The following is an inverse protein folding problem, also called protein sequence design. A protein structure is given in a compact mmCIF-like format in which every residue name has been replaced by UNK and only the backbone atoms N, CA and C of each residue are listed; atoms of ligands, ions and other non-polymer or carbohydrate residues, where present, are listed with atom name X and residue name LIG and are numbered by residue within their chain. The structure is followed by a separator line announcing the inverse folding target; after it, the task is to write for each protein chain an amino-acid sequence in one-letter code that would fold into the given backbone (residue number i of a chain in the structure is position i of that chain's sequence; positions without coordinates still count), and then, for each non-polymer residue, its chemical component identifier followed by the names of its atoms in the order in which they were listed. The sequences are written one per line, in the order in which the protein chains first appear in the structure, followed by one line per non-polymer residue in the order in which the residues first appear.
data_IF_150247715177
#
_entry.id   IF_150247715177
#
_cell.length_a   1.000
_cell.length_b   1.000
_cell.length_c   1.000
_cell.angle_alpha   90.00
_cell.angle_beta   90.00
_cell.angle_gamma   90.00
#
_symmetry.space_group_name_H-M   'P 1'
#
loop_
_entity.id
_entity.type
_entity.pdbx_description
1 polymer ?
#
# COMPACT_ATOMS: atom_id res chain seq x y z
N UNK A 1 2.29 -63.38 -2.93
CA UNK A 1 1.49 -63.13 -2.48
C UNK A 1 1.44 -61.38 -2.89
N UNK A 2 0.62 -61.29 -3.78
CA UNK A 2 -0.42 -60.17 -3.28
C UNK A 2 -0.46 -58.94 -3.39
N UNK A 3 -0.38 -58.05 -4.51
CA UNK A 3 -1.21 -57.30 -4.67
C UNK A 3 -1.67 -55.91 -3.71
N UNK A 4 -1.34 -54.49 -4.12
CA UNK A 4 -2.23 -53.97 -4.98
C UNK A 4 -1.49 -52.87 -5.96
N UNK A 5 -2.58 -52.31 -7.00
CA UNK A 5 -1.83 -51.18 -7.31
C UNK A 5 -2.97 -50.45 -7.45
N UNK A 6 -3.21 -48.95 -7.02
CA UNK A 6 -4.57 -48.34 -6.99
C UNK A 6 -3.75 -46.73 -8.10
N UNK A 7 -4.00 -46.82 -9.41
CA UNK A 7 -4.03 -45.80 -9.67
C UNK A 7 -5.47 -44.83 -9.85
N UNK A 8 -5.17 -43.44 -10.19
CA UNK A 8 -6.32 -42.17 -9.81
C UNK A 8 -5.69 -41.46 -10.40
N UNK A 9 -6.30 -41.20 -11.94
CA UNK A 9 -6.36 -39.66 -12.39
C UNK A 9 -7.73 -38.70 -12.15
N UNK A 10 -7.50 -37.58 -12.44
CA UNK A 10 -7.57 -36.49 -12.08
C UNK A 10 -9.99 -35.96 -11.91
N UNK A 11 -9.75 -35.44 -11.00
CA UNK A 11 -11.53 -34.59 -10.74
C UNK A 11 -11.19 -33.06 -11.15
N UNK A 12 -11.45 -32.25 -12.19
CA UNK A 12 -12.29 -30.91 -12.13
C UNK A 12 -11.64 -30.09 -11.90
N UNK A 13 -10.56 -29.38 -12.60
CA UNK A 13 -10.68 -27.84 -12.53
C UNK A 13 -11.12 -26.47 -13.41
N UNK A 14 -12.36 -27.12 -13.31
CA UNK A 14 -13.71 -26.16 -14.05
C UNK A 14 -14.52 -25.11 -13.75
N UNK A 15 -14.51 -25.04 -11.91
CA UNK A 15 -15.32 -24.03 -11.42
C UNK A 15 -14.87 -23.21 -11.19
N UNK A 16 -13.51 -22.69 -10.91
CA UNK A 16 -12.85 -21.34 -11.38
C UNK A 16 -12.60 -20.34 -12.25
N UNK A 17 -13.12 -20.78 -13.41
CA UNK A 17 -12.62 -20.37 -15.15
C UNK A 17 -14.11 -19.61 -15.04
N UNK A 18 -15.36 -20.10 -14.78
CA UNK A 18 -16.73 -19.43 -14.86
C UNK A 18 -17.31 -18.69 -13.98
N UNK A 19 -16.58 -18.30 -12.64
CA UNK A 19 -16.99 -17.23 -12.19
C UNK A 19 -15.70 -16.04 -12.42
N UNK A 20 -14.97 -15.95 -12.71
CA UNK A 20 -14.14 -14.97 -13.36
C UNK A 20 -14.45 -14.61 -14.83
N UNK A 21 -15.21 -15.04 -15.81
CA UNK A 21 -15.58 -14.62 -17.06
C UNK A 21 -17.18 -13.34 -16.02
N UNK A 22 -18.12 -13.82 -15.19
CA UNK A 22 -18.93 -13.34 -14.84
C UNK A 22 -18.81 -12.05 -14.19
N UNK A 23 -17.81 -11.55 -13.81
CA UNK A 23 -17.00 -10.59 -13.08
C UNK A 23 -16.75 -9.62 -14.14
N UNK A 24 -15.83 -10.13 -15.71
CA UNK A 24 -15.38 -9.42 -16.34
C UNK A 24 -16.77 -8.40 -17.31
N UNK A 25 -17.56 -9.99 -17.65
CA UNK A 25 -18.91 -9.03 -18.38
C UNK A 25 -19.40 -7.68 -17.49
N UNK A 26 -19.74 -8.05 -16.13
CA UNK A 26 -20.20 -6.38 -15.17
C UNK A 26 -19.28 -5.51 -15.40
N UNK A 27 -17.78 -6.08 -15.26
CA UNK A 27 -16.92 -4.47 -15.65
C UNK A 27 -17.00 -4.10 -16.79
N UNK A 28 -17.01 -4.67 -17.79
CA UNK A 28 -17.29 -4.46 -19.23
C UNK A 28 -18.65 -3.13 -19.27
N UNK A 29 -19.99 -4.17 -18.82
CA UNK A 29 -20.97 -3.22 -19.00
C UNK A 29 -21.41 -1.69 -17.95
N UNK A 30 -20.59 -1.67 -16.99
CA UNK A 30 -20.37 -0.32 -16.28
C UNK A 30 -19.45 0.28 -16.51
N UNK A 31 -18.07 -0.10 -17.48
CA UNK A 31 -17.34 0.79 -18.41
C UNK A 31 -17.52 1.14 -19.74
N UNK A 32 -18.91 0.59 -20.22
CA UNK A 32 -19.62 1.18 -21.00
C UNK A 32 -20.36 2.23 -21.11
N UNK A 33 -21.23 2.40 -19.93
CA UNK A 33 -22.12 3.24 -19.45
C UNK A 33 -21.65 4.49 -19.03
N UNK A 34 -20.29 4.29 -18.82
CA UNK A 34 -19.72 5.95 -18.26
C UNK A 34 -18.98 6.60 -19.15
N UNK A 35 -18.52 5.96 -20.41
CA UNK A 35 -17.66 6.04 -21.63
C UNK A 35 -19.19 6.97 -23.19
N UNK A 36 -20.56 7.09 -22.43
CA UNK A 36 -21.36 7.16 -23.62
C UNK A 36 -22.52 8.52 -22.87
N UNK A 37 -21.51 9.56 -22.15
CA UNK A 37 -22.18 10.71 -21.73
C UNK A 37 -21.82 11.90 -22.74
N UNK A 38 -21.77 11.58 -24.47
CA UNK A 38 -21.47 13.02 -24.95
C UNK A 38 -22.62 14.05 -24.94
N UNK A 39 -22.00 15.19 -24.68
CA UNK A 39 -21.98 16.89 -24.93
C UNK A 39 -23.45 16.56 -25.75
N UNK A 40 -24.39 17.48 -25.65
CA UNK A 40 -25.27 17.50 -26.81
C UNK A 40 -26.57 18.59 -26.04
N UNK A 41 -25.93 20.11 -25.36
CA UNK A 41 -26.87 21.22 -25.27
C UNK A 41 -27.27 21.38 -26.70
N UNK A 42 -28.55 22.09 -26.66
CA UNK A 42 -29.40 22.84 -27.65
C UNK A 42 -30.28 21.67 -28.22
N UNK A 43 -31.33 21.23 -27.85
CA UNK A 43 -32.73 22.11 -28.19
C UNK A 43 -34.14 21.66 -27.16
N UNK A 44 -34.79 22.75 -27.64
CA UNK A 44 -35.92 22.82 -26.84
C UNK A 44 -37.18 22.03 -27.05
N UNK A 45 -38.62 21.75 -26.01
CA UNK A 45 -38.80 20.73 -25.74
C UNK A 45 -40.11 20.38 -26.66
N UNK A 46 -40.48 19.34 -27.11
CA UNK A 46 -41.66 18.86 -27.46
C UNK A 46 -42.41 18.00 -26.68
N UNK A 47 -43.88 18.12 -26.51
CA UNK A 47 -44.96 17.57 -25.33
C UNK A 47 -45.15 16.29 -25.39
N UNK A 48 -45.53 15.63 -24.12
CA UNK A 48 -46.82 14.79 -23.59
C UNK A 48 -46.47 12.99 -23.92
N UNK A 49 -46.92 12.18 -23.12
CA UNK A 49 -47.73 11.62 -22.03
C UNK A 49 -47.34 10.55 -21.84
N UNK A 50 -48.40 10.36 -20.28
CA UNK A 50 -47.81 8.98 -19.58
C UNK A 50 -49.66 8.37 -20.07
N UNK A 51 -49.90 6.52 -19.61
CA UNK A 51 -50.30 6.21 -18.45
C UNK A 51 -49.42 5.08 -17.87
N UNK A 52 -49.02 4.64 -16.45
CA UNK A 52 -49.46 4.25 -15.70
C UNK A 52 -49.75 2.46 -15.30
N UNK A 53 -50.09 1.20 -14.59
CA UNK A 53 -48.44 0.95 -14.30
C UNK A 53 -49.53 -0.49 -13.99
N UNK A 54 -48.11 -1.35 -13.55
CA UNK A 54 -48.41 -2.66 -13.23
C UNK A 54 -47.87 -3.13 -12.12
N UNK A 55 -48.46 -3.47 -10.81
CA UNK A 55 -47.26 -4.37 -9.48
C UNK A 55 -47.67 -5.32 -9.81
N UNK A 56 -46.59 -6.18 -9.20
CA UNK A 56 -47.08 -7.70 -8.39
C UNK A 56 -45.72 -8.25 -7.87
N UNK A 57 -45.92 -8.89 -6.64
CA UNK A 57 -44.37 -8.53 -5.55
C UNK A 57 -44.01 -9.92 -5.89
N UNK A 58 -42.92 -9.61 -5.29
CA UNK A 58 -42.04 -10.53 -5.26
C UNK A 58 -41.31 -10.95 -3.64
N UNK A 59 -41.57 -11.83 -2.85
CA UNK A 59 -41.11 -12.27 -1.49
C UNK A 59 -39.31 -12.58 -1.27
N UNK A 60 -39.37 -12.11 -0.21
CA UNK A 60 -37.26 -11.59 0.20
C UNK A 60 -36.85 -13.14 -0.27
N UNK A 61 -35.99 -13.91 -0.67
CA UNK A 61 -34.77 -15.11 -0.48
C UNK A 61 -33.97 -14.50 0.48
N UNK A 62 -33.97 -15.20 1.33
CA UNK A 62 -32.50 -15.59 2.07
C UNK A 62 -31.48 -16.06 1.79
N UNK A 63 -30.54 -15.01 0.92
CA UNK A 63 -29.71 -15.89 0.26
C UNK A 63 -28.59 -16.14 1.64
N UNK A 64 -28.09 -17.11 1.94
CA UNK A 64 -27.35 -16.80 3.18
C UNK A 64 -26.10 -17.27 2.72
N UNK A 65 -25.18 -15.87 2.56
CA UNK A 65 -23.95 -15.17 1.96
C UNK A 65 -22.75 -15.83 2.61
N UNK A 66 -21.70 -17.09 1.89
CA UNK A 66 -20.77 -17.51 2.68
C UNK A 66 -19.95 -16.58 2.98
N UNK A 67 -19.26 -17.26 4.13
CA UNK A 67 -18.17 -16.41 4.92
C UNK A 67 -16.73 -16.38 4.46
N UNK A 68 -16.85 -16.29 2.86
CA UNK A 68 -15.45 -16.33 1.97
C UNK A 68 -14.86 -15.59 1.72
N UNK A 69 -16.48 -14.66 1.76
CA UNK A 69 -15.52 -13.20 0.40
C UNK A 69 -15.64 -11.95 1.00
N UNK A 70 -15.64 -12.05 2.40
CA UNK A 70 -15.45 -10.64 3.77
C UNK A 70 -14.11 -10.77 4.16
N UNK A 71 -13.10 -10.35 3.31
CA UNK A 71 -12.03 -10.40 3.97
C UNK A 71 -11.45 -9.64 2.85
N UNK A 72 -11.99 -9.12 2.01
CA UNK A 72 -11.43 -7.67 0.74
C UNK A 72 -12.34 -6.47 1.10
N UNK A 73 -13.28 -6.38 1.66
CA UNK A 73 -13.70 -5.12 2.08
C UNK A 73 -13.11 -4.66 3.29
N UNK A 74 -13.17 -5.22 4.43
CA UNK A 74 -12.83 -4.90 5.65
C UNK A 74 -11.07 -4.28 5.60
N UNK A 75 -10.27 -4.59 4.23
CA UNK A 75 -9.21 -3.49 4.80
C UNK A 75 -9.63 -2.01 4.26
N UNK A 76 -10.75 -1.93 3.44
CA UNK A 76 -11.21 -0.71 2.83
C UNK A 76 -11.99 0.12 3.52
N UNK A 77 -12.91 -0.60 4.42
CA UNK A 77 -13.89 0.30 5.64
C UNK A 77 -13.17 0.58 6.93
N UNK A 78 -12.13 -0.31 6.95
CA UNK A 78 -11.00 0.14 8.37
C UNK A 78 -10.89 1.59 8.26
N UNK A 79 -9.79 2.23 6.89
CA UNK A 79 -9.11 3.52 6.91
C UNK A 79 -10.21 4.94 6.84
N UNK A 80 -11.11 4.98 6.59
CA UNK A 80 -12.23 5.72 6.89
C UNK A 80 -12.90 5.75 7.84
N UNK A 81 -13.17 4.86 8.88
CA UNK A 81 -13.65 4.67 10.31
C UNK A 81 -12.77 5.12 10.97
N UNK A 82 -11.89 4.54 11.34
CA UNK A 82 -11.02 4.49 12.08
C UNK A 82 -10.42 6.36 12.42
N UNK A 83 -10.27 7.06 11.45
CA UNK A 83 -9.99 8.71 11.81
C UNK A 83 -10.77 9.01 12.47
N UNK A 84 -12.50 8.95 11.38
CA UNK A 84 -13.38 9.98 12.10
C UNK A 84 -14.07 9.19 13.14
N UNK A 85 -13.52 8.09 13.62
CA UNK A 85 -14.58 7.26 15.45
C UNK A 85 -13.31 7.70 16.36
N UNK A 86 -12.27 8.33 15.96
CA UNK A 86 -10.95 8.73 16.97
C UNK A 86 -11.39 9.54 17.23
N UNK A 87 -11.13 10.95 16.29
CA UNK A 87 -11.77 12.25 16.21
C UNK A 87 -12.60 12.60 17.11
N UNK A 88 -13.65 11.83 17.20
CA UNK A 88 -15.26 11.46 18.13
C UNK A 88 -14.97 11.14 19.51
N UNK A 89 -14.51 10.28 19.67
CA UNK A 89 -13.93 9.30 21.05
C UNK A 89 -12.70 10.25 21.51
N UNK A 90 -11.55 10.85 20.86
CA UNK A 90 -10.67 12.00 21.44
C UNK A 90 -11.87 13.09 22.17
N UNK A 91 -12.63 13.83 21.53
CA UNK A 91 -12.98 14.91 21.88
C UNK A 91 -14.13 14.63 22.71
N UNK A 92 -14.77 13.51 23.43
CA UNK A 92 -15.66 13.13 24.32
C UNK A 92 -14.74 12.57 25.66
N UNK A 93 -13.57 12.14 25.81
CA UNK A 93 -12.86 12.07 26.43
C UNK A 93 -12.27 13.26 27.60
N UNK A 94 -12.41 14.29 26.81
CA UNK A 94 -12.04 15.82 27.66
C UNK A 94 -12.93 16.25 28.09
N UNK A 95 -14.42 15.99 28.35
CA UNK A 95 -15.63 16.71 29.02
C UNK A 95 -16.21 15.43 30.34
N UNK A 96 -15.51 14.10 30.84
CA UNK A 96 -16.09 13.27 31.64
C UNK A 96 -14.67 13.29 32.48
N UNK A 97 -14.45 14.31 33.50
CA UNK A 97 -13.96 14.39 34.78
C UNK A 97 -15.45 12.86 35.57
N UNK A 98 -14.08 12.04 35.63
CA UNK A 98 -15.35 10.98 36.33
C UNK A 98 -13.56 10.21 37.09
N UNK A 99 -13.20 11.12 38.31
CA UNK A 99 -12.07 9.97 39.34
C UNK A 99 -12.31 8.69 39.18
N UNK A 100 -11.73 8.17 38.21
CA UNK A 100 -11.54 6.60 38.57
C UNK A 100 -9.86 6.62 39.31
N UNK A 101 -10.40 5.36 39.92
CA UNK A 101 -8.92 4.90 41.16
C UNK A 101 -7.61 5.31 40.00
N UNK A 102 -6.48 5.34 40.77
CA UNK A 102 -4.72 5.42 40.12
C UNK A 102 -4.84 3.81 39.39
N UNK A 103 -4.74 3.85 37.82
CA UNK A 103 -4.75 2.70 37.61
C UNK A 103 -3.37 2.09 37.69
N UNK A 104 -2.82 0.44 37.88
CA UNK A 104 -1.76 -0.08 38.27
C UNK A 104 -0.30 0.70 37.09
N UNK A 105 0.72 0.69 37.50
CA UNK A 105 1.54 0.72 36.82
C UNK A 105 1.99 0.05 35.81
N UNK A 106 1.92 0.59 34.33
CA UNK A 106 1.41 -0.03 33.18
C UNK A 106 2.70 -1.44 32.88
N UNK A 107 2.66 -2.42 32.67
CA UNK A 107 3.83 -3.93 32.56
C UNK A 107 4.63 -3.40 31.74
N UNK A 108 5.95 -3.94 31.78
CA UNK A 108 6.40 -3.51 29.99
C UNK A 108 5.85 -3.88 29.50
N UNK A 109 5.28 -5.31 29.12
CA UNK A 109 4.20 -5.53 27.58
C UNK A 109 3.69 -4.71 27.28
N UNK A 110 2.74 -4.55 28.34
CA UNK A 110 1.54 -3.19 28.17
C UNK A 110 2.64 -1.82 27.42
N UNK A 111 3.45 -1.42 27.76
CA UNK A 111 4.26 -0.45 27.26
C UNK A 111 4.76 -0.25 26.23
N UNK A 112 5.55 -2.16 25.91
CA UNK A 112 5.64 -2.12 24.26
C UNK A 112 4.42 -2.31 23.05
N UNK A 113 3.43 -2.31 23.96
CA UNK A 113 2.25 -2.73 23.06
C UNK A 113 1.10 -1.43 22.61
N UNK A 114 1.76 -0.58 23.27
CA UNK A 114 1.09 0.34 23.30
C UNK A 114 1.99 1.82 22.81
N UNK A 115 3.18 1.62 22.47
CA UNK A 115 4.11 2.06 21.34
C UNK A 115 4.38 1.26 19.70
N UNK A 116 3.66 0.29 20.08
CA UNK A 116 3.67 -0.44 18.32
C UNK A 116 1.85 -0.05 18.08
N UNK A 117 0.82 0.35 18.74
CA UNK A 117 -0.11 0.79 18.57
C UNK A 117 -0.37 2.33 18.08
N UNK A 118 0.46 2.89 19.07
CA UNK A 118 0.77 4.50 18.27
C UNK A 118 1.63 4.73 17.02
N UNK A 119 2.65 3.90 16.79
CA UNK A 119 3.41 4.32 16.00
C UNK A 119 2.64 3.75 14.59
N UNK A 120 1.30 2.59 14.90
CA UNK A 120 0.20 2.24 13.38
C UNK A 120 -0.36 3.65 13.05
N UNK A 121 -0.56 4.18 14.53
CA UNK A 121 -2.03 4.94 14.47
C UNK A 121 -1.12 6.12 13.77
N UNK A 122 -0.37 7.11 14.45
CA UNK A 122 0.37 8.12 13.92
C UNK A 122 0.63 7.93 12.52
N UNK A 123 1.69 6.85 11.67
CA UNK A 123 1.53 6.60 10.12
C UNK A 123 0.55 5.99 8.99
N UNK A 124 -0.31 6.03 9.91
CA UNK A 124 -1.55 5.50 9.10
C UNK A 124 -2.16 7.32 9.20
N UNK A 125 -2.28 8.28 10.07
CA UNK A 125 -2.67 9.31 10.31
C UNK A 125 -2.27 10.35 9.12
N UNK A 126 -0.49 10.20 9.37
CA UNK A 126 -0.01 11.54 8.08
C UNK A 126 0.09 10.71 6.66
N UNK A 127 0.29 9.42 6.56
CA UNK A 127 -0.59 8.99 5.28
C UNK A 127 -1.88 9.49 4.63
N UNK A 128 -3.00 9.11 5.47
CA UNK A 128 -4.51 9.43 5.36
C UNK A 128 -4.18 11.00 5.20
N UNK A 129 -3.53 12.05 5.32
CA UNK A 129 -2.99 13.41 5.27
C UNK A 129 -2.28 13.81 3.98
N UNK A 130 -1.31 12.57 3.52
CA UNK A 130 -1.07 13.08 2.23
C UNK A 130 -2.01 12.31 1.42
N UNK A 131 -2.69 11.63 1.01
CA UNK A 131 -3.98 10.80 0.11
C UNK A 131 -4.62 12.75 0.41
N UNK A 132 -5.06 13.38 1.31
CA UNK A 132 -6.19 14.06 0.99
C UNK A 132 -5.69 15.39 0.51
N UNK A 133 -4.21 15.69 0.75
CA UNK A 133 -4.23 16.95 0.08
C UNK A 133 -3.95 17.22 -1.21
N UNK A 134 -3.57 16.11 -1.90
CA UNK A 134 -3.60 16.52 -3.61
C UNK A 134 -5.04 16.61 -4.06
N UNK A 135 -6.28 16.24 -3.69
CA UNK A 135 -7.88 16.51 -3.74
C UNK A 135 -8.19 17.81 -3.39
N UNK A 136 -7.31 18.45 -2.02
CA UNK A 136 -7.36 19.84 -1.79
C UNK A 136 -6.66 20.82 -2.26
N UNK A 137 -5.69 20.19 -3.27
CA UNK A 137 -4.96 21.24 -3.86
C UNK A 137 -5.68 21.63 -5.01
N UNK A 138 -6.95 20.76 -5.48
CA UNK A 138 -7.70 20.41 -7.00
C UNK A 138 -8.70 22.18 -6.63
N UNK A 139 -8.75 22.51 -5.25
CA UNK A 139 -10.47 22.87 -4.48
C UNK A 139 -10.21 24.13 -4.08
N UNK A 140 -8.08 24.50 -3.56
CA UNK A 140 -8.23 25.51 -2.73
C UNK A 140 -6.90 26.07 -3.25
N UNK A 141 -6.53 27.48 -2.97
CA UNK A 141 -5.68 27.90 -3.55
C UNK A 141 -4.00 27.72 -2.40
N UNK A 142 -2.98 28.66 -3.01
CA UNK A 142 -1.81 28.00 -2.06
C UNK A 142 -1.62 28.64 -0.46
N UNK A 143 -2.37 29.69 -0.73
CA UNK A 143 -2.19 30.68 0.26
C UNK A 143 -2.89 29.47 1.67
N UNK A 144 -4.15 29.32 1.21
CA UNK A 144 -5.18 28.49 2.07
C UNK A 144 -4.68 26.93 2.45
N UNK A 145 -3.78 26.20 1.53
CA UNK A 145 -3.33 24.77 1.89
C UNK A 145 -2.14 24.91 2.34
N UNK A 146 -1.44 25.81 2.36
CA UNK A 146 0.21 26.10 2.97
C UNK A 146 0.24 25.38 4.57
N UNK A 147 -0.85 25.84 5.67
CA UNK A 147 -0.65 25.46 6.72
C UNK A 147 -0.85 23.78 7.19
N UNK A 148 -1.56 23.37 6.06
CA UNK A 148 -2.08 21.98 6.18
C UNK A 148 -0.51 21.55 5.67
N UNK A 149 -0.52 21.47 4.79
CA UNK A 149 1.34 20.48 4.13
C UNK A 149 2.24 20.67 5.13
N UNK A 150 2.27 22.27 5.98
CA UNK A 150 2.89 22.14 6.98
C UNK A 150 3.21 21.54 8.25
N UNK A 151 1.69 21.05 8.67
CA UNK A 151 1.35 20.26 9.24
C UNK A 151 2.02 19.06 9.11
N UNK A 152 1.53 18.17 7.76
CA UNK A 152 1.66 17.04 7.07
C UNK A 152 3.41 16.92 7.21
N UNK A 153 4.16 17.65 7.22
CA UNK A 153 5.34 17.67 7.18
C UNK A 153 6.25 17.96 8.80
N UNK A 154 5.39 18.54 9.48
CA UNK A 154 5.79 18.43 10.76
C UNK A 154 5.30 17.01 11.43
N UNK A 155 4.71 16.27 11.16
CA UNK A 155 3.77 15.58 11.71
C UNK A 155 4.89 13.55 11.30
N UNK A 156 4.86 14.42 10.14
CA UNK A 156 5.97 13.21 9.09
C UNK A 156 7.62 13.42 9.53
N UNK A 157 8.40 14.64 10.40
CA UNK A 157 8.85 14.65 10.97
C UNK A 157 9.52 13.98 12.32
N UNK A 158 7.84 14.19 13.05
CA UNK A 158 8.17 13.40 14.27
C UNK A 158 7.92 11.72 14.23
N UNK A 159 6.60 11.88 13.07
CA UNK A 159 7.14 9.95 13.35
C UNK A 159 8.41 9.42 12.71
N UNK A 160 9.05 10.04 12.08
CA UNK A 160 10.24 10.06 11.41
C UNK A 160 11.21 9.59 13.03
N UNK A 161 11.26 10.74 13.62
CA UNK A 161 11.93 10.56 15.02
C UNK A 161 11.53 9.36 15.77
N UNK A 162 9.77 8.84 15.81
CA UNK A 162 9.68 7.65 17.19
C UNK A 162 10.08 6.52 16.20
N UNK A 163 10.30 6.15 14.78
CA UNK A 163 10.72 5.04 14.41
C UNK A 163 11.96 4.89 14.55
N UNK A 164 12.87 6.05 14.60
CA UNK A 164 14.44 6.18 15.06
C UNK A 164 14.32 5.46 16.63
N UNK A 165 13.97 6.33 17.29
CA UNK A 165 13.58 5.71 18.68
C UNK A 165 13.56 4.02 19.10
N UNK A 166 12.04 4.15 18.30
CA UNK A 166 11.98 2.59 17.97
C UNK A 166 12.95 1.49 17.83
N UNK A 167 13.46 1.88 16.39
CA UNK A 167 14.50 1.11 15.93
C UNK A 167 15.89 0.73 16.98
N UNK A 168 16.32 1.89 17.63
CA UNK A 168 17.40 1.54 18.83
C UNK A 168 16.64 1.35 19.76
N UNK A 169 15.54 0.67 20.05
CA UNK A 169 14.81 -0.20 21.60
C UNK A 169 15.17 -1.43 20.67
N UNK A 170 14.55 -1.78 19.49
CA UNK A 170 14.58 -3.22 19.07
C UNK A 170 15.96 -3.77 18.84
N UNK A 171 16.83 -2.93 19.05
CA UNK A 171 18.62 -3.25 18.67
C UNK A 171 18.80 -3.27 19.99
N UNK A 172 18.52 -3.14 21.09
CA UNK A 172 18.96 -3.08 22.24
C UNK A 172 19.67 -2.03 23.12
N UNK A 173 20.03 -0.63 21.98
CA UNK A 173 20.80 0.45 22.45
C UNK A 173 20.04 1.62 22.79
N UNK A 174 18.77 1.19 23.36
CA UNK A 174 18.06 2.40 23.94
C UNK A 174 18.79 2.28 25.26
N UNK A 175 18.65 3.15 26.21
CA UNK A 175 19.09 3.57 27.76
C UNK A 175 17.56 2.98 28.52
N UNK A 176 17.87 3.66 29.21
CA UNK A 176 16.01 3.54 29.83
C UNK A 176 14.40 2.83 28.97
N UNK A 177 14.71 1.33 29.56
CA UNK A 177 13.13 0.69 28.34
C UNK A 177 12.18 1.69 28.40
N UNK A 178 11.87 2.03 29.62
CA UNK A 178 10.15 2.53 30.21
C UNK A 178 10.37 4.08 29.46
N UNK A 179 11.87 4.85 29.40
CA UNK A 179 11.39 6.46 29.21
C UNK A 179 11.57 6.40 27.00
N UNK A 180 11.97 5.73 26.61
CA UNK A 180 12.29 5.31 25.23
C UNK A 180 10.92 5.14 24.83
N UNK A 181 10.30 3.81 25.43
CA UNK A 181 8.91 3.47 25.34
C UNK A 181 7.80 4.73 25.03
N UNK A 182 8.09 5.43 26.51
CA UNK A 182 7.16 6.88 26.28
C UNK A 182 7.40 7.87 25.53
N UNK A 183 8.91 8.09 25.14
CA UNK A 183 9.46 9.20 24.41
C UNK A 183 8.50 8.19 22.61
N UNK A 184 8.77 7.30 22.65
CA UNK A 184 7.96 7.15 21.45
C UNK A 184 6.62 7.46 20.97
N UNK A 185 5.89 7.16 21.91
CA UNK A 185 4.48 7.40 22.23
C UNK A 185 3.98 9.25 22.44
N UNK A 186 5.28 9.74 22.79
CA UNK A 186 4.81 10.86 22.96
C UNK A 186 5.14 11.57 21.60
N UNK A 187 6.46 11.35 20.86
CA UNK A 187 6.06 11.59 19.56
C UNK A 187 5.29 11.22 18.42
N UNK A 188 4.31 9.84 18.74
CA UNK A 188 3.81 9.74 17.77
C UNK A 188 2.30 10.76 17.86
N UNK A 189 1.61 10.96 19.38
CA UNK A 189 1.19 11.82 19.97
C UNK A 189 1.03 13.39 19.01
N UNK A 190 2.19 13.77 19.21
CA UNK A 190 2.41 15.15 19.02
C UNK A 190 2.09 14.76 17.57
N UNK A 191 2.54 14.30 16.49
CA UNK A 191 2.23 13.80 15.06
C UNK A 191 0.75 14.25 15.14
N UNK A 192 0.18 13.25 15.82
CA UNK A 192 -1.46 13.39 15.37
C UNK A 192 -2.10 14.87 16.18
N UNK A 193 -1.40 15.59 17.04
CA UNK A 193 -2.18 16.63 17.25
C UNK A 193 -1.89 17.81 16.47
N UNK A 194 -0.54 17.69 15.81
CA UNK A 194 -0.49 18.98 14.77
C UNK A 194 -0.88 18.65 13.68
N UNK A 195 -1.76 17.30 13.14
CA UNK A 195 -2.82 17.02 12.13
C UNK A 195 -4.14 17.26 12.63
N UNK A 196 -4.64 17.32 13.79
CA UNK A 196 -5.91 17.40 14.56
C UNK A 196 -5.96 19.05 14.82
N UNK A 197 -4.75 20.01 14.89
CA UNK A 197 -4.71 21.02 14.86
C UNK A 197 -5.69 22.06 13.65
N UNK A 198 -5.14 21.26 12.38
CA UNK A 198 -5.43 21.69 11.39
C UNK A 198 -7.02 20.61 10.76
N UNK A 199 -6.98 19.54 11.49
CA UNK A 199 -7.95 18.72 10.11
C UNK A 199 -9.75 18.98 10.58
N UNK A 200 -10.32 20.07 11.74
CA UNK A 200 -11.45 20.95 11.75
C UNK A 200 -11.71 21.93 10.29
N UNK A 201 -10.85 22.40 10.38
CA UNK A 201 -10.75 23.93 9.49
C UNK A 201 -10.92 23.10 7.76
N UNK A 202 -10.10 22.14 7.67
CA UNK A 202 -10.10 21.77 6.23
C UNK A 202 -11.28 21.05 6.36
N UNK A 203 -12.12 20.48 7.23
CA UNK A 203 -13.33 19.64 6.96
C UNK A 203 -13.97 20.66 6.52
N UNK A 204 -14.47 21.89 7.17
CA UNK A 204 -14.90 22.97 6.85
C UNK A 204 -14.94 23.56 5.49
N UNK A 205 -13.72 23.76 4.91
CA UNK A 205 -13.43 24.01 3.53
C UNK A 205 -13.92 22.92 3.05
N UNK A 206 -13.84 21.83 3.03
CA UNK A 206 -14.18 20.63 2.12
C UNK A 206 -15.36 20.23 2.03
N UNK A 207 -16.23 20.29 2.96
CA UNK A 207 -18.09 20.68 3.22
C UNK A 207 -18.63 21.63 2.36
N UNK A 208 -17.71 23.07 2.29
CA UNK A 208 -18.55 24.15 1.40
C UNK A 208 -18.19 23.87 -0.04
N UNK A 209 -16.94 22.78 -0.23
CA UNK A 209 -16.91 22.58 -2.08
C UNK A 209 -17.34 20.69 -2.17
N UNK A 210 -18.53 20.68 -1.57
CA UNK A 210 -18.85 18.61 -1.53
C UNK A 210 -18.95 18.68 -3.58
N UNK A 211 -20.12 19.65 -3.84
CA UNK A 211 -19.88 19.49 -5.20
C UNK A 211 -18.76 19.43 -6.00
N UNK A 212 -17.97 20.42 -6.16
CA UNK A 212 -16.97 20.74 -6.99
C UNK A 212 -15.71 19.33 -6.40
N UNK A 213 -15.57 19.11 -5.50
CA UNK A 213 -14.81 18.03 -4.85
C UNK A 213 -15.21 16.79 -5.08
N UNK A 214 -16.74 16.51 -5.70
CA UNK A 214 -16.98 15.41 -6.26
C UNK A 214 -16.51 15.16 -7.66
N UNK A 215 -16.43 16.50 -8.66
CA UNK A 215 -16.16 16.46 -9.54
C UNK A 215 -15.36 16.12 -10.20
N UNK A 216 -14.03 16.82 -9.24
CA UNK A 216 -12.45 16.51 -9.07
C UNK A 216 -12.06 14.89 -8.72
N UNK A 217 -13.10 14.41 -8.15
CA UNK A 217 -12.86 13.17 -7.89
C UNK A 217 -13.16 12.20 -8.69
N UNK A 218 -14.09 12.57 -9.31
CA UNK A 218 -14.84 11.85 -10.64
C UNK A 218 -13.64 11.52 -12.12
N UNK A 219 -13.31 13.14 -12.13
CA UNK A 219 -11.99 13.26 -13.05
C UNK A 219 -10.64 12.50 -12.68
N UNK A 220 -9.99 12.36 -11.61
CA UNK A 220 -9.21 11.34 -11.38
C UNK A 220 -9.56 10.18 -11.02
N UNK A 221 -10.66 9.82 -11.06
CA UNK A 221 -11.00 8.40 -11.19
C UNK A 221 -11.04 7.79 -12.62
N UNK A 222 -11.78 8.92 -13.65
CA UNK A 222 -11.45 8.52 -15.09
C UNK A 222 -10.11 8.28 -15.46
N UNK A 223 -8.90 9.52 -15.47
CA UNK A 223 -7.90 9.43 -15.63
C UNK A 223 -7.10 8.63 -15.06
N UNK A 224 -7.03 7.66 -14.08
CA UNK A 224 -6.62 6.60 -13.42
C UNK A 224 -7.36 5.43 -13.86
N UNK A 225 -8.06 5.20 -14.21
CA UNK A 225 -8.87 4.07 -14.92
C UNK A 225 -8.21 3.90 -16.38
N UNK A 226 -7.96 5.50 -16.88
CA UNK A 226 -7.14 5.17 -18.67
C UNK A 226 -5.81 4.34 -17.98
N UNK A 227 -5.36 5.30 -16.96
CA UNK A 227 -3.95 4.98 -16.75
C UNK A 227 -3.85 3.64 -16.01
N UNK A 228 -4.36 2.62 -15.82
CA UNK A 228 -4.84 0.78 -15.34
C UNK A 228 -4.91 0.23 -16.56
N UNK A 229 -4.90 0.49 -17.46
CA UNK A 229 -5.65 0.04 -18.66
C UNK A 229 -3.75 -0.14 -19.26
N UNK A 230 -3.50 0.98 -19.50
CA UNK A 230 -2.20 1.39 -19.91
C UNK A 230 -1.01 0.09 -19.23
N UNK A 231 -1.20 0.16 -18.06
CA UNK A 231 -0.75 -0.43 -16.96
C UNK A 231 -0.65 -2.00 -17.32
N UNK A 232 -1.96 -2.25 -17.51
CA UNK A 232 -1.59 -3.83 -18.28
C UNK A 232 -1.31 -4.24 -19.47
N UNK A 233 -0.94 -3.20 -20.35
CA UNK A 233 -0.64 -3.59 -21.74
C UNK A 233 1.54 -3.33 -21.19
N UNK A 234 2.16 -2.76 -20.31
CA UNK A 234 2.95 -2.53 -19.65
C UNK A 234 3.82 -4.47 -19.05
N UNK A 235 2.52 -4.50 -18.19
CA UNK A 235 2.54 -5.84 -17.59
C UNK A 235 3.31 -6.92 -18.46
N UNK A 236 2.42 -6.79 -19.87
CA UNK A 236 2.58 -8.02 -21.02
C UNK A 236 3.78 -7.78 -21.84
N UNK A 237 4.21 -6.66 -21.91
CA UNK A 237 5.48 -6.31 -22.20
C UNK A 237 6.96 -6.71 -21.11
N UNK A 238 6.32 -6.37 -20.14
CA UNK A 238 7.90 -6.97 -18.94
C UNK A 238 7.54 -8.11 -18.57
N UNK A 239 6.21 -8.74 -19.02
CA UNK A 239 6.73 -10.32 -19.31
C UNK A 239 7.11 -10.69 -20.29
N UNK A 240 6.85 -10.42 -21.51
CA UNK A 240 7.72 -10.93 -22.39
C UNK A 240 9.19 -10.75 -22.76
N UNK A 241 9.40 -9.50 -22.33
CA UNK A 241 11.02 -8.85 -22.13
C UNK A 241 11.82 -8.99 -21.51
N UNK A 242 11.41 -9.72 -19.97
CA UNK A 242 11.70 -10.03 -18.83
C UNK A 242 11.65 -11.11 -17.74
N UNK A 243 10.62 -12.27 -18.56
CA UNK A 243 10.09 -13.43 -18.45
C UNK A 243 8.93 -13.43 -17.34
N UNK A 244 8.13 -14.39 -16.98
CA UNK A 244 6.97 -14.83 -16.10
C UNK A 244 7.00 -14.49 -15.07
N UNK A 245 8.13 -14.04 -14.33
CA UNK A 245 8.34 -14.03 -12.96
C UNK A 245 8.41 -12.50 -12.82
N UNK A 246 8.79 -12.05 -13.50
CA UNK A 246 8.81 -10.20 -13.78
C UNK A 246 7.62 -9.77 -13.80
N UNK A 247 6.90 -10.58 -15.21
CA UNK A 247 4.85 -9.86 -15.39
C UNK A 247 3.91 -10.59 -14.23
N UNK A 248 4.25 -11.69 -13.34
CA UNK A 248 3.45 -12.15 -12.50
C UNK A 248 3.62 -11.01 -11.06
N UNK A 249 4.84 -10.79 -10.62
CA UNK A 249 5.13 -9.94 -9.77
C UNK A 249 4.28 -8.61 -9.54
N UNK A 250 4.48 -7.88 -11.03
CA UNK A 250 3.40 -6.60 -11.56
C UNK A 250 1.98 -6.81 -11.73
N UNK A 251 1.71 -7.79 -12.16
CA UNK A 251 0.16 -8.06 -12.44
C UNK A 251 -0.84 -7.54 -11.53
N UNK A 252 -0.12 -8.45 -10.18
CA UNK A 252 -0.91 -8.66 -8.92
C UNK A 252 -1.33 -6.70 -8.63
N UNK A 253 -0.24 -6.05 -8.44
CA UNK A 253 -0.54 -4.45 -8.38
C UNK A 253 -1.16 -4.16 -9.36
N UNK A 254 -1.82 -4.81 -10.24
CA UNK A 254 -2.32 -4.03 -11.55
C UNK A 254 -4.51 -4.58 -11.52
N UNK A 255 -4.16 -6.17 -11.24
CA UNK A 255 -5.44 -6.56 -10.55
C UNK A 255 -6.02 -5.78 -9.37
N UNK A 256 -5.26 -5.55 -8.33
CA UNK A 256 -5.57 -4.55 -6.93
C UNK A 256 -5.95 -3.11 -6.91
N UNK A 257 -5.26 -3.11 -8.11
CA UNK A 257 -5.83 -1.44 -8.86
C UNK A 257 -7.13 -1.89 -9.18
N UNK A 258 -7.65 -2.16 -10.01
CA UNK A 258 -8.64 -2.82 -10.92
C UNK A 258 -10.08 -2.34 -9.73
N UNK A 259 -9.92 -3.89 -8.36
CA UNK A 259 -10.49 -3.84 -7.24
C UNK A 259 -10.69 -2.79 -6.48
N UNK A 260 -9.95 -1.57 -6.17
CA UNK A 260 -9.95 -0.42 -5.52
C UNK A 260 -11.00 0.46 -6.91
N UNK A 261 -10.69 0.43 -7.92
CA UNK A 261 -11.32 1.23 -9.39
C UNK A 261 -12.71 0.93 -8.68
N UNK A 262 -13.37 -0.03 -8.28
CA UNK A 262 -14.65 -0.73 -8.31
C UNK A 262 -14.94 -0.26 -7.48
N UNK A 263 -14.30 -0.51 -6.29
CA UNK A 263 -14.90 0.36 -4.56
C UNK A 263 -14.87 1.47 -5.01
N UNK A 264 -14.20 2.48 -5.72
CA UNK A 264 -14.53 3.77 -5.84
C UNK A 264 -15.19 3.87 -6.93
N UNK A 265 -16.19 3.41 -7.73
CA UNK A 265 -17.14 3.57 -8.35
C UNK A 265 -18.69 3.41 -7.43
N UNK A 266 -18.57 2.42 -7.02
CA UNK A 266 -19.75 2.53 -5.70
C UNK A 266 -19.64 3.20 -4.68
N UNK A 267 -18.44 4.04 -4.22
CA UNK A 267 -18.40 5.27 -3.41
C UNK A 267 -18.91 6.27 -4.00
N UNK A 268 -18.55 6.89 -5.15
CA UNK A 268 -18.75 7.81 -6.00
C UNK A 268 -20.41 7.90 -6.27
N UNK A 269 -20.75 7.26 -6.26
CA UNK A 269 -22.27 7.14 -6.84
C UNK A 269 -23.21 6.92 -5.09
N UNK A 270 -22.52 6.54 -4.04
CA UNK A 270 -23.33 6.83 -2.95
C UNK A 270 -23.07 8.35 -2.40
N UNK A 271 -21.96 8.71 -3.07
CA UNK A 271 -21.54 10.32 -2.80
C UNK A 271 -22.34 11.60 -3.33
N UNK A 272 -22.77 11.05 -4.99
CA UNK A 272 -23.75 12.11 -5.65
C UNK A 272 -25.01 11.43 -5.28
N UNK A 273 -25.48 10.41 -4.77
CA UNK A 273 -27.09 10.25 -4.56
C UNK A 273 -27.13 10.95 -3.07
N UNK A 274 -25.86 11.34 -2.04
CA UNK A 274 -26.00 12.19 -0.86
C UNK A 274 -25.87 13.37 -1.18
N UNK A 275 -25.56 13.62 -2.23
CA UNK A 275 -25.41 15.26 -2.45
C UNK A 275 -26.79 15.78 -3.11
N UNK A 276 -27.60 15.05 -4.26
CA UNK A 276 -28.75 14.69 -4.48
C UNK A 276 -30.08 14.89 -3.35
N UNK A 277 -29.51 14.11 -2.54
CA UNK A 277 -30.53 13.80 -1.07
C UNK A 277 -30.47 15.23 -0.15
N UNK A 278 -29.37 15.82 -0.56
CA UNK A 278 -28.43 17.00 0.57
C UNK A 278 -28.13 16.32 1.85
N UNK A 279 -27.63 15.49 1.88
CA UNK A 279 -26.85 14.50 3.06
C UNK A 279 -25.22 15.01 3.10
N UNK A 280 -25.01 16.25 3.03
CA UNK A 280 -23.53 16.55 3.10
C UNK A 280 -22.54 15.82 4.02
N UNK A 281 -22.96 15.85 4.89
CA UNK A 281 -22.28 14.41 6.04
C UNK A 281 -22.14 13.11 5.05
N UNK A 282 -22.80 12.73 4.71
CA UNK A 282 -22.96 11.25 4.20
C UNK A 282 -22.01 11.30 2.70
N UNK A 283 -22.47 12.56 1.96
CA UNK A 283 -21.70 12.58 1.22
C UNK A 283 -20.10 13.44 0.98
N UNK A 284 -19.74 13.49 2.09
CA UNK A 284 -18.51 13.90 2.63
C UNK A 284 -17.63 12.44 2.79
N UNK A 285 -18.45 11.68 3.87
CA UNK A 285 -17.33 10.22 4.08
C UNK A 285 -17.56 9.72 3.09
N UNK A 286 -18.22 9.46 1.90
CA UNK A 286 -18.14 8.68 0.60
C UNK A 286 -17.18 9.09 -0.24
N UNK A 287 -17.41 10.27 -0.36
CA UNK A 287 -15.85 11.08 -1.05
C UNK A 287 -14.75 11.32 -0.57
N UNK A 288 -14.83 10.94 0.85
CA UNK A 288 -13.01 10.56 1.16
C UNK A 288 -12.90 9.47 1.05
N UNK A 289 -13.92 8.26 1.17
CA UNK A 289 -13.06 6.88 0.66
C UNK A 289 -13.38 6.78 -0.66
N UNK A 290 -13.61 7.46 -1.47
CA UNK A 290 -13.62 7.08 -2.77
C UNK A 290 -12.06 7.81 -3.51
N UNK A 291 -11.94 8.81 -2.82
CA UNK A 291 -10.51 9.65 -3.04
C UNK A 291 -8.91 8.84 -2.17
N UNK A 292 -8.86 8.18 -1.41
CA UNK A 292 -8.11 7.49 -0.52
C UNK A 292 -7.95 6.35 -1.52
N UNK A 293 -9.00 5.45 -2.19
CA UNK A 293 -9.21 4.44 -2.48
C UNK A 293 -8.12 4.95 -4.18
N UNK A 294 -8.97 6.10 -4.85
CA UNK A 294 -8.15 6.57 -6.42
C UNK A 294 -6.62 6.83 -5.68
N UNK A 295 -6.21 7.72 -4.41
CA UNK A 295 -4.65 7.74 -4.51
C UNK A 295 -4.26 6.01 -3.92
N UNK A 296 -4.53 5.27 -3.46
CA UNK A 296 -4.02 4.10 -3.47
C UNK A 296 -3.85 3.25 -4.94
N UNK A 297 -5.11 2.98 -5.60
CA UNK A 297 -4.59 2.37 -6.82
C UNK A 297 -3.84 3.13 -7.70
N UNK A 298 -3.72 4.71 -7.45
CA UNK A 298 -2.76 5.33 -8.28
C UNK A 298 -1.23 5.11 -7.51
N UNK A 299 -1.12 4.35 -6.04
CA UNK A 299 0.16 4.06 -5.35
C UNK A 299 0.43 2.89 -6.73
N UNK A 300 -0.20 2.12 -6.96
CA UNK A 300 -0.17 0.79 -7.21
C UNK A 300 0.12 0.92 -8.86
N UNK A 301 -0.88 1.69 -10.02
CA UNK A 301 -0.35 2.36 -11.36
C UNK A 301 0.64 2.50 -11.38
N UNK A 302 1.16 3.99 -10.18
CA UNK A 302 2.47 4.48 -11.09
C UNK A 302 3.63 3.19 -10.29
N UNK A 303 3.43 2.60 -9.39
CA UNK A 303 4.19 1.26 -9.29
C UNK A 303 4.48 0.41 -10.70
N UNK A 304 3.92 0.17 -11.24
CA UNK A 304 4.18 -0.51 -12.33
C UNK A 304 4.99 0.59 -13.42
N UNK A 305 5.08 1.64 -13.64
CA UNK A 305 5.69 2.21 -14.09
C UNK A 305 7.42 2.31 -13.77
N UNK A 306 6.94 2.83 -12.71
CA UNK A 306 8.78 2.58 -11.46
C UNK A 306 9.09 1.76 -12.07
N UNK A 307 8.57 0.61 -11.56
CA UNK A 307 8.93 -0.87 -11.73
C UNK A 307 9.89 -1.05 -13.54
N UNK A 308 8.65 -0.91 -14.39
CA UNK A 308 9.10 -0.64 -15.95
C UNK A 308 10.65 -0.59 -16.02
N UNK A 309 10.37 1.33 -15.54
CA UNK A 309 11.51 1.92 -15.80
C UNK A 309 13.14 1.33 -15.07
N UNK A 310 13.16 1.19 -13.79
CA UNK A 310 13.92 0.38 -13.43
C UNK A 310 14.22 -1.04 -13.74
N UNK A 311 13.41 -2.00 -14.41
CA UNK A 311 14.23 -3.20 -15.02
C UNK A 311 14.95 -2.41 -16.30
N UNK A 312 14.66 -1.53 -17.03
CA UNK A 312 14.92 -1.18 -18.12
C UNK A 312 16.27 -0.64 -17.97
N UNK A 313 16.90 0.50 -16.81
CA UNK A 313 17.95 0.91 -16.28
C UNK A 313 18.32 -0.34 -15.62
N UNK A 314 18.17 -1.63 -14.56
CA UNK A 314 18.68 -2.21 -14.54
C UNK A 314 19.51 -3.55 -15.71
N UNK A 315 18.69 -3.40 -16.55
CA UNK A 315 19.08 -4.07 -18.04
C UNK A 315 20.66 -3.80 -18.56
N UNK A 316 20.43 -2.46 -18.49
CA UNK A 316 21.70 -1.77 -19.31
C UNK A 316 22.76 -1.90 -18.53
N UNK A 317 22.56 -1.63 -17.17
CA UNK A 317 23.99 -2.09 -16.03
C UNK A 317 24.34 -3.34 -15.68
N UNK A 318 23.63 -4.62 -15.93
CA UNK A 318 23.85 -5.96 -16.08
C UNK A 318 25.06 -6.14 -16.38
N UNK A 319 25.45 -6.03 -17.59
CA UNK A 319 27.06 -6.59 -18.19
C UNK A 319 28.33 -5.78 -17.81
N UNK A 320 27.85 -4.12 -17.53
CA UNK A 320 29.00 -3.33 -16.88
C UNK A 320 29.30 -3.91 -15.26
N UNK A 321 28.06 -4.27 -14.66
CA UNK A 321 28.65 -4.59 -13.52
C UNK A 321 28.81 -5.77 -12.97
N UNK A 322 28.25 -7.07 -13.96
CA UNK A 322 29.10 -8.09 -14.07
C UNK A 322 30.40 -8.19 -14.33
N UNK A 323 30.92 -7.66 -15.37
CA UNK A 323 32.60 -7.44 -16.16
C UNK A 323 33.46 -6.32 -14.21
N UNK A 324 32.76 -5.78 -13.77
CA UNK A 324 33.38 -5.56 -12.76
C UNK A 324 33.68 -5.67 -11.64
N UNK A 325 32.21 -6.97 -11.40
CA UNK A 325 32.44 -7.59 -10.24
C UNK A 325 33.09 -8.58 -10.24
N UNK A 326 33.73 -9.12 -11.94
CA UNK A 326 34.48 -10.06 -11.73
C UNK A 326 36.01 -9.69 -11.81
N UNK A 327 36.28 -8.23 -11.87
CA UNK A 327 37.34 -7.85 -11.99
C UNK A 327 37.90 -7.44 -10.80
N UNK A 328 36.71 -6.68 -9.36
CA UNK A 328 36.55 -7.09 -8.25
C UNK A 328 36.92 -8.48 -7.60
N UNK A 329 36.74 -9.13 -8.01
CA UNK A 329 36.89 -10.80 -7.53
C UNK A 329 38.11 -11.46 -7.61
N UNK A 330 38.47 -11.34 -9.15
CA UNK A 330 39.93 -11.46 -9.30
C UNK A 330 40.85 -11.21 -8.62
N UNK A 331 41.13 -9.91 -7.76
CA UNK A 331 41.77 -9.28 -7.05
C UNK A 331 41.84 -9.86 -5.70
N UNK A 332 40.74 -10.40 -4.71
CA UNK A 332 40.44 -10.60 -3.75
C UNK A 332 40.90 -11.49 -3.10
N UNK A 333 41.66 -11.42 -2.26
CA UNK A 333 42.34 -12.54 -0.83
C UNK A 333 42.16 -12.12 0.43
N UNK A 334 41.37 -13.01 1.17
CA UNK A 334 40.30 -14.16 0.94
C UNK A 334 39.05 -13.66 -0.23
N UNK A 335 38.77 -14.59 -1.60
CA UNK A 335 37.56 -14.78 -2.68
C UNK A 335 36.70 -14.94 -1.30
N UNK A 336 35.47 -14.36 -1.44
CA UNK A 336 33.98 -14.32 -1.02
C UNK A 336 33.81 -15.72 -1.30
N UNK A 337 33.10 -17.02 -0.36
CA UNK A 337 32.72 -17.97 -0.82
C UNK A 337 31.45 -18.04 -2.11
N UNK A 338 31.31 -18.88 -2.77
CA UNK A 338 30.16 -18.80 -3.75
C UNK A 338 29.72 -17.56 -4.65
N UNK A 339 30.73 -16.81 -4.49
CA UNK A 339 30.95 -15.23 -5.26
C UNK A 339 30.89 -15.57 -6.71
N UNK A 340 31.81 -16.30 -7.26
CA UNK A 340 32.23 -17.37 -8.32
C UNK A 340 31.18 -17.58 -9.03
N UNK A 341 30.46 -18.96 -8.05
CA UNK A 341 29.22 -19.45 -8.69
C UNK A 341 28.17 -18.83 -8.91
N UNK A 342 28.14 -17.54 -8.44
CA UNK A 342 27.29 -16.28 -8.31
C UNK A 342 27.25 -15.78 -9.60
N UNK A 343 28.78 -15.36 -9.96
CA UNK A 343 28.21 -14.41 -11.28
C UNK A 343 28.16 -15.44 -12.51
N UNK A 344 28.91 -16.51 -12.59
CA UNK A 344 28.64 -17.61 -13.08
C UNK A 344 27.50 -17.75 -13.76
N UNK A 345 26.03 -18.25 -12.94
CA UNK A 345 25.18 -18.24 -13.21
C UNK A 345 24.50 -16.80 -13.83
N UNK A 346 24.89 -15.66 -12.96
CA UNK A 346 24.38 -14.50 -13.74
C UNK A 346 24.73 -14.42 -14.92
N UNK A 347 26.18 -14.64 -16.15
CA UNK A 347 26.29 -14.76 -17.10
C UNK A 347 25.86 -15.72 -17.79
N UNK A 348 25.43 -16.72 -17.37
CA UNK A 348 24.53 -18.12 -18.27
C UNK A 348 23.10 -17.21 -18.28
N UNK A 349 22.63 -17.03 -17.30
CA UNK A 349 20.85 -16.48 -17.48
C UNK A 349 20.91 -15.13 -18.88
N UNK A 350 21.99 -14.43 -18.22
CA UNK A 350 22.11 -13.17 -19.36
C UNK A 350 22.30 -13.62 -20.86
N UNK A 351 22.84 -14.77 -21.14
CA UNK A 351 22.94 -15.43 -22.74
C UNK A 351 21.80 -16.34 -22.66
N UNK A 352 20.98 -16.89 -21.98
CA UNK A 352 20.35 -17.54 -21.86
C UNK A 352 18.87 -17.33 -22.06
N UNK A 353 18.47 -16.15 -22.24
CA UNK A 353 16.84 -15.80 -22.85
C UNK A 353 16.79 -14.43 -21.86
N UNK A 354 14.73 -14.04 -21.20
CA UNK A 354 14.62 -13.54 -20.69
C UNK A 354 14.82 -13.81 -19.20
N UNK A 355 15.86 -12.66 -18.20
CA UNK A 355 15.82 -12.80 -17.48
C UNK A 355 15.49 -11.17 -16.38
N UNK A 356 15.69 -11.46 -15.08
CA UNK A 356 15.14 -10.68 -14.00
C UNK A 356 16.35 -9.48 -13.85
N UNK A 357 16.56 -8.40 -14.81
CA UNK A 357 17.75 -7.72 -14.33
C UNK A 357 17.84 -6.64 -13.06
N UNK A 358 17.09 -6.81 -12.17
CA UNK A 358 17.29 -6.03 -10.89
C UNK A 358 17.47 -7.41 -10.07
N UNK A 359 16.93 -8.21 -10.45
CA UNK A 359 17.36 -9.80 -9.33
C UNK A 359 18.92 -10.04 -9.80
N UNK A 360 19.32 -9.93 -11.07
CA UNK A 360 20.95 -10.30 -11.46
C UNK A 360 21.02 -9.17 -10.66
N UNK A 361 21.33 -8.10 -10.55
CA UNK A 361 22.35 -6.72 -9.92
C UNK A 361 22.21 -7.27 -8.40
N UNK A 362 21.09 -7.57 -7.99
CA UNK A 362 20.77 -7.69 -6.60
C UNK A 362 22.00 -9.08 -5.81
N UNK A 363 22.11 -9.97 -6.85
CA UNK A 363 22.75 -11.07 -6.53
C UNK A 363 23.88 -10.84 -6.71
N UNK A 364 24.61 -9.99 -7.83
CA UNK A 364 26.01 -9.34 -8.26
C UNK A 364 26.49 -8.50 -6.84
N UNK A 365 25.68 -7.83 -6.49
CA UNK A 365 25.83 -6.43 -5.23
C UNK A 365 25.91 -6.91 -4.04
N UNK A 366 25.25 -8.19 -3.59
CA UNK A 366 25.31 -9.09 -2.76
C UNK A 366 26.59 -9.87 -2.44
N UNK A 367 26.89 -10.70 -3.40
CA UNK A 367 27.79 -11.30 -3.33
C UNK A 367 29.27 -10.76 -2.95
N UNK A 368 29.04 -9.54 -3.63
CA UNK A 368 30.94 -8.44 -3.40
C UNK A 368 30.29 -7.42 -1.49
N UNK A 369 29.58 -7.84 -0.77
CA UNK A 369 28.95 -7.06 -0.26
C UNK A 369 30.27 -6.77 0.66
N UNK A 370 30.84 -8.14 0.74
CA UNK A 370 32.17 -7.94 2.17
C UNK A 370 33.59 -7.00 1.61
N UNK A 371 33.13 -6.98 0.40
CA UNK A 371 34.67 -6.19 -0.63
C UNK A 371 34.62 -4.63 -0.82
N UNK A 372 35.41 -4.12 0.25
CA UNK A 372 35.22 -2.37 0.01
C UNK A 372 35.49 -1.99 -1.41
N UNK A 373 35.82 -2.38 -2.09
CA UNK A 373 36.55 -2.34 -3.79
C UNK A 373 35.04 -2.61 -4.58
N UNK A 374 33.88 -3.11 -4.04
CA UNK A 374 32.69 -3.16 -4.61
C UNK A 374 31.95 -1.87 -4.49
N UNK A 375 32.48 -0.60 -3.49
CA UNK A 375 31.21 0.52 -3.25
C UNK A 375 31.89 1.49 -3.89
N UNK A 376 32.10 1.22 -4.89
CA UNK A 376 32.66 2.42 -6.04
C UNK A 376 32.22 2.08 -7.22
N UNK A 377 31.79 3.02 -8.74
CA UNK A 377 31.81 3.13 -10.00
C UNK A 377 30.08 2.52 -10.20
N UNK A 378 30.48 1.43 -10.62
CA UNK A 378 29.01 0.87 -11.23
C UNK A 378 28.92 -0.17 -10.05
N UNK A 379 29.47 -0.83 -9.83
CA UNK A 379 28.78 -1.92 -8.62
C UNK A 379 28.13 -0.61 -7.70
N UNK A 380 28.67 0.46 -7.23
CA UNK A 380 27.93 1.90 -6.25
C UNK A 380 26.79 2.10 -7.14
N UNK A 381 26.62 2.61 -7.60
CA UNK A 381 24.89 2.51 -8.99
C UNK A 381 24.52 1.63 -9.22
N UNK A 382 24.37 0.52 -9.66
CA UNK A 382 24.27 -0.61 -9.77
C UNK A 382 23.32 -1.06 -7.72
N UNK A 383 24.37 -1.13 -7.08
CA UNK A 383 23.60 -1.54 -5.25
C UNK A 383 22.78 -0.09 -5.50
N UNK A 384 22.85 1.28 -5.37
CA UNK A 384 21.64 2.18 -5.33
C UNK A 384 20.77 1.93 -6.05
N UNK A 385 20.61 1.45 -7.18
CA UNK A 385 19.36 1.28 -8.06
C UNK A 385 18.59 0.33 -7.48
N UNK A 386 19.21 -1.21 -6.95
CA UNK A 386 18.67 -2.27 -6.45
C UNK A 386 18.00 -1.83 -5.13
N UNK A 387 18.38 -0.82 -4.11
CA UNK A 387 17.84 -0.51 -3.10
C UNK A 387 16.96 0.57 -3.05
N UNK A 388 17.14 1.27 -3.89
CA UNK A 388 15.69 2.42 -4.58
C UNK A 388 14.60 1.69 -5.04
N UNK A 389 14.67 0.36 -5.70
CA UNK A 389 14.02 -0.59 -6.38
C UNK A 389 12.86 -1.18 -4.84
N UNK A 390 13.95 -2.19 -4.01
CA UNK A 390 13.42 -2.35 -3.23
C UNK A 390 12.84 -1.84 -1.76
N UNK A 391 13.16 -0.41 -1.97
CA UNK A 391 12.64 0.68 -0.45
C UNK A 391 11.06 0.75 -1.35
N UNK A 392 11.16 1.48 -2.56
CA UNK A 392 9.99 1.48 -3.42
C UNK A 392 8.91 0.60 -3.12
N UNK A 393 10.01 -0.61 -3.74
CA UNK A 393 8.43 -1.31 -3.55
C UNK A 393 7.50 -1.85 -1.80
N UNK A 394 8.64 -1.49 -1.02
CA UNK A 394 8.08 -1.70 0.34
C UNK A 394 7.18 -0.91 0.65
N UNK A 395 7.57 0.54 0.43
CA UNK A 395 7.15 1.66 0.69
C UNK A 395 5.53 1.65 0.12
N UNK A 396 5.49 1.37 -1.53
CA UNK A 396 4.41 1.67 -2.41
C UNK A 396 3.31 0.00 -1.64
N UNK A 397 3.93 -1.06 -1.16
CA UNK A 397 3.09 -1.75 -0.72
C UNK A 397 2.77 -1.74 1.05
N UNK A 398 3.04 -1.26 1.67
CA UNK A 398 2.98 -0.60 2.77
C UNK A 398 1.64 0.40 2.99
N UNK A 399 2.33 1.25 2.01
CA UNK A 399 1.01 2.23 1.82
C UNK A 399 -0.61 2.01 1.16
N UNK A 400 -0.31 0.67 0.58
CA UNK A 400 -1.62 0.13 0.09
C UNK A 400 -2.56 -0.51 0.71
N UNK A 401 -1.28 -1.46 1.66
CA UNK A 401 -2.16 -2.20 3.01
C UNK A 401 -1.74 -1.84 4.42
N UNK A 402 -1.76 -0.58 4.81
CA UNK A 402 -2.09 0.16 5.62
C UNK A 402 -2.96 -0.50 6.82
N UNK A 403 -4.05 -1.44 6.34
CA UNK A 403 -4.85 -1.35 7.29
C UNK A 403 -4.73 -2.80 7.85
N UNK A 404 -4.04 -3.70 7.32
CA UNK A 404 -3.22 -4.81 7.99
C UNK A 404 -1.76 -5.00 8.32
N UNK A 405 -1.33 -3.79 8.37
CA UNK A 405 0.39 -4.03 8.24
C UNK A 405 0.62 -3.29 9.51
N UNK A 406 1.33 -4.06 10.42
CA UNK A 406 1.64 -3.66 11.63
C UNK A 406 2.97 -2.78 11.74
N UNK A 407 3.56 -2.59 13.25
CA UNK A 407 4.41 -1.45 13.10
C UNK A 407 5.98 -2.13 13.62
N UNK A 408 6.05 -3.75 13.12
CA UNK A 408 7.25 -3.96 12.88
C UNK A 408 7.82 -3.72 11.23
N UNK A 409 6.97 -4.42 10.12
CA UNK A 409 7.39 -3.70 9.23
C UNK A 409 7.42 -2.22 8.52
N UNK A 410 6.73 -1.60 9.30
CA UNK A 410 6.82 -0.20 8.97
C UNK A 410 8.51 0.55 9.67
N UNK A 411 8.61 0.15 11.07
CA UNK A 411 9.60 0.14 11.63
C UNK A 411 11.18 -0.04 10.35
N UNK A 412 11.23 -1.42 10.00
CA UNK A 412 12.05 -1.59 9.23
C UNK A 412 11.89 -0.85 8.21
N UNK A 413 10.92 -0.82 7.28
CA UNK A 413 11.02 0.09 6.30
C UNK A 413 11.46 1.76 6.36
N UNK A 414 11.12 2.14 7.55
CA UNK A 414 11.93 3.32 8.14
C UNK A 414 13.51 3.37 8.16
N UNK A 415 13.77 2.44 8.83
CA UNK A 415 15.29 2.10 8.88
C UNK A 415 15.79 2.00 7.78
N UNK A 416 15.18 1.35 6.76
CA UNK A 416 15.60 0.97 5.23
C UNK A 416 16.03 2.29 4.39
N UNK A 417 15.09 3.44 4.65
CA UNK A 417 15.26 4.07 3.53
C UNK A 417 16.42 5.60 4.84
N UNK A 418 16.35 5.30 5.92
CA UNK A 418 17.29 5.98 6.80
C UNK A 418 18.84 5.53 6.17
N UNK A 419 18.94 4.43 6.11
CA UNK A 419 20.11 3.46 5.49
C UNK A 419 20.08 3.71 4.40
N UNK A 420 19.38 4.05 3.55
CA UNK A 420 19.32 4.23 2.09
C UNK A 420 20.16 5.84 1.98
N UNK A 421 19.39 6.70 2.76
CA UNK A 421 20.46 7.76 2.68
C UNK A 421 21.98 8.27 3.37
N UNK A 422 22.04 7.01 3.91
CA UNK A 422 23.70 7.21 5.11
C UNK A 422 24.53 6.00 3.74
N UNK A 423 24.64 6.51 2.27
CA UNK A 423 24.81 5.89 1.06
C UNK A 423 25.42 4.20 1.79
N UNK A 424 24.36 3.43 2.36
CA UNK A 424 24.26 1.89 2.59
C UNK A 424 23.68 1.11 1.85
N UNK A 425 23.61 1.30 0.47
CA UNK A 425 22.83 0.59 -0.56
C UNK A 425 22.53 -0.67 -0.22
N UNK A 426 23.31 -1.73 -0.14
CA UNK A 426 23.16 -3.07 0.20
C UNK A 426 22.46 -3.64 1.64
N UNK A 427 22.32 -2.86 2.98
CA UNK A 427 22.08 -2.81 3.60
C UNK A 427 20.74 -2.24 3.79
N UNK A 428 19.97 -1.20 3.27
CA UNK A 428 19.22 -0.64 2.97
C UNK A 428 18.27 -1.67 2.10
N UNK A 429 18.46 -2.42 0.87
CA UNK A 429 18.07 -3.22 0.30
C UNK A 429 17.69 -4.58 1.09
N UNK A 430 18.63 -5.08 1.80
CA UNK A 430 18.17 -6.18 2.99
C UNK A 430 16.74 -5.81 3.78
N UNK A 431 17.33 -4.71 4.91
CA UNK A 431 15.99 -4.36 5.41
C UNK A 431 14.30 -4.04 4.49
N UNK A 432 14.39 -3.31 3.52
CA UNK A 432 13.72 -2.99 2.89
C UNK A 432 13.05 -4.44 2.78
N UNK A 433 13.70 -5.50 1.79
CA UNK A 433 13.18 -6.60 1.64
C UNK A 433 12.45 -7.46 3.29
N UNK A 434 13.37 -7.70 4.13
CA UNK A 434 12.50 -7.81 5.33
C UNK A 434 11.22 -7.26 5.77
N UNK A 435 11.35 -5.87 5.60
CA UNK A 435 9.79 -4.79 5.62
C UNK A 435 8.65 -5.61 4.40
N UNK A 436 9.18 -5.68 3.72
CA UNK A 436 7.87 -6.10 2.68
C UNK A 436 7.73 -7.63 3.03
N UNK A 437 8.69 -8.36 3.48
CA UNK A 437 8.41 -9.84 3.62
C UNK A 437 7.10 -10.52 4.99
N UNK A 438 7.86 -9.25 6.13
CA UNK A 438 6.54 -9.38 7.16
C UNK A 438 5.41 -8.37 6.50
N UNK A 439 5.34 -7.36 5.87
CA UNK A 439 4.01 -6.83 5.36
C UNK A 439 3.04 -7.42 4.83
N UNK A 440 3.88 -8.49 3.96
CA UNK A 440 3.34 -9.07 3.38
C UNK A 440 2.66 -10.55 4.27
N UNK A 441 3.53 -10.78 5.35
CA UNK A 441 2.92 -12.19 6.39
C UNK A 441 1.87 -11.61 6.98
N UNK A 442 1.90 -10.48 7.34
CA UNK A 442 0.72 -9.35 8.25
C UNK A 442 -1.00 -9.15 7.50
N UNK A 443 -0.84 -8.81 6.08
CA UNK A 443 -1.51 -9.31 5.36
C UNK A 443 -2.27 -10.94 5.24
N UNK A 444 -1.31 -11.90 4.94
CA UNK A 444 -2.06 -13.20 4.49
C UNK A 444 -2.40 -13.56 5.99
N UNK A 445 -2.28 -12.75 7.37
CA UNK A 445 -2.75 -13.83 8.51
C UNK A 445 -3.77 -12.12 8.81
N UNK A 446 -4.19 -11.51 8.29
CA UNK A 446 -4.80 -10.36 9.02
C UNK A 446 -6.21 -11.12 8.84
N UNK A 447 -7.35 -11.07 10.11
CA UNK A 447 -8.52 -11.50 9.91
C UNK A 447 -8.45 -12.94 10.45
N UNK A 448 -7.49 -13.64 10.14
CA UNK A 448 -7.86 -15.02 10.80
C UNK A 448 -8.07 -14.82 12.55
N UNK A 449 -8.84 -15.64 12.72
CA UNK A 449 -8.41 -15.41 14.45
C UNK A 449 -7.56 -15.92 14.72
N UNK A 450 -7.24 -15.35 15.85
CA UNK A 450 -5.83 -15.71 16.70
C UNK A 450 -6.53 -16.99 17.16
N UNK A 451 -6.02 -17.97 16.38
CA UNK A 451 -5.94 -19.70 16.90
C UNK A 451 -4.92 -19.31 18.32
N UNK A 452 -5.87 -19.04 19.42
CA UNK A 452 -4.76 -19.46 20.84
C UNK A 452 -3.67 -20.42 20.60
N UNK A 453 -2.64 -20.38 20.12
CA UNK A 453 -1.44 -21.11 20.31
C UNK A 453 -0.95 -20.34 21.28
N UNK A 454 -1.60 -20.71 22.80
CA UNK A 454 -0.77 -21.05 23.96
C UNK A 454 -0.29 -21.62 23.95
N UNK A 455 1.29 -21.40 24.18
CA UNK A 455 2.44 -21.48 24.04
C UNK A 455 2.60 -21.86 25.93
N UNK A 456 1.70 -23.10 26.07
CA UNK A 456 2.44 -23.91 27.28
C UNK A 456 4.15 -24.14 26.95
N UNK A 457 4.46 -23.11 28.22
CA UNK A 457 6.29 -24.06 28.41
C UNK A 457 5.79 -24.84 29.59
N UNK A 458 5.67 -25.92 29.52
CA UNK A 458 5.84 -26.92 30.59
C UNK A 458 7.29 -26.89 30.08
N UNK A 459 7.89 -27.39 31.53
CA UNK A 459 9.44 -27.99 31.61
C UNK A 459 10.28 -27.14 31.85
#
# INVERSE_FOLDING_TARGET
MTSSLVRGRPRHATAHIRVRVAHALVGAVAGAGWLAIPVLAAQEPATASAPRPTAAPAAPRDDESSAVDLILPVAVLGTAGVVAAYSYVRRGRRASGVVSAAPAAPTPADSDRRARAALVEADDSVRASEEELPFAAALLDERTLAPFRHAVHTARTELSAAFALWHRYEEGEAGDREQTLAGVVGRCAEAGRVLDARAGELDRLRRAEVGPALEVAEGAFRRLTARAADARATVTELRERYGPSVGARVAGCVEEAMDRLVFTTARLNEARRAVDLGDEGRAVRQLRSAEGSVAQAGILVAGVDRTARRLREAAGLVPAALTGAEAVLATAAPAPSGADDTLAAVRTELTAGPYDPLDALRRITRALVRLPAARSGVLDTAAHLVARAAVGEAEDYVAVHRGAVGADPRSLLAAAVRTLAAPRPVEAAVLARRALELAERDVRTHGLPESDTGRFRTG
#
